data_IF_763751798979
#
_entry.id   IF_763751798979
#
_cell.length_a   1.000
_cell.length_b   1.000
_cell.length_c   1.000
_cell.angle_alpha   90.00
_cell.angle_beta   90.00
_cell.angle_gamma   90.00
#
_symmetry.space_group_name_H-M   'P 1'
#
loop_
_entity.id
_entity.type
_entity.pdbx_description
1 polymer ?
#
# COMPACT_ATOMS: atom_id res chain seq x y z
N UNK A 1 1.15 -25.07 7.65
CA UNK A 1 0.14 -24.64 6.21
C UNK A 1 -0.20 -23.19 5.24
N UNK A 2 0.69 -23.10 4.70
CA UNK A 2 0.53 -21.82 4.40
C UNK A 2 -0.81 -20.66 4.03
N UNK A 3 -1.08 -19.62 5.16
CA UNK A 3 -2.27 -18.94 4.86
C UNK A 3 -2.37 -18.58 3.84
N UNK A 4 -3.73 -19.18 2.74
CA UNK A 4 -3.54 -18.48 1.37
C UNK A 4 -3.82 -16.51 1.63
N UNK A 5 -3.45 -15.91 0.97
CA UNK A 5 -3.39 -14.52 1.35
C UNK A 5 -4.48 -13.80 0.54
N UNK A 6 -5.57 -13.65 0.95
CA UNK A 6 -6.81 -13.21 0.73
C UNK A 6 -6.59 -11.85 0.74
N UNK A 7 -6.98 -11.03 -0.27
CA UNK A 7 -6.75 -9.81 -1.08
C UNK A 7 -8.67 -9.39 -0.65
N UNK A 8 -9.04 -8.26 0.26
CA UNK A 8 -10.49 -8.14 -0.21
C UNK A 8 -10.52 -6.44 -0.27
N UNK A 9 -11.44 -5.48 -1.09
CA UNK A 9 -11.14 -4.66 -1.17
C UNK A 9 -13.16 -3.85 -1.12
N UNK A 10 -13.19 -3.23 -0.47
CA UNK A 10 -14.60 -2.42 -0.39
C UNK A 10 -13.97 -0.77 -0.75
N UNK A 11 -15.37 -0.59 -1.81
CA UNK A 11 -15.26 0.36 -2.73
C UNK A 11 -16.94 1.17 -2.52
N UNK A 12 -16.84 2.10 -1.96
CA UNK A 12 -18.46 2.37 -2.37
C UNK A 12 -19.47 1.64 -1.35
N UNK A 13 -19.32 0.43 -0.61
CA UNK A 13 -19.81 0.06 0.22
C UNK A 13 -20.18 -1.72 -0.31
N UNK A 14 -19.25 -1.96 -1.84
CA UNK A 14 -19.54 -2.96 -2.65
C UNK A 14 -17.85 -4.21 -2.25
N UNK A 15 -17.89 -5.17 -1.99
CA UNK A 15 -16.86 -6.05 -1.58
C UNK A 15 -16.43 -6.37 -2.80
N UNK A 16 -14.96 -6.66 -3.89
CA UNK A 16 -14.61 -6.94 -4.47
C UNK A 16 -13.58 -8.40 -3.63
N UNK A 17 -13.71 -9.67 -4.28
CA UNK A 17 -13.00 -10.68 -3.26
C UNK A 17 -12.27 -10.90 -4.10
N UNK A 18 -10.80 -10.99 -3.79
CA UNK A 18 -9.63 -11.71 -4.40
C UNK A 18 -9.13 -11.38 -5.44
N UNK A 19 -8.86 -10.41 -5.87
CA UNK A 19 -8.80 -9.35 -6.90
C UNK A 19 -6.70 -9.77 -6.47
N UNK A 20 -6.47 -9.79 -8.32
CA UNK A 20 -5.20 -9.96 -8.36
C UNK A 20 -4.07 -9.01 -7.59
N UNK A 21 -4.77 -7.74 -7.99
CA UNK A 21 -3.97 -6.26 -7.78
C UNK A 21 -5.13 -5.33 -7.73
N UNK A 22 -4.54 -4.05 -6.58
CA UNK A 22 -5.42 -3.71 -6.54
C UNK A 22 -4.58 -1.76 -6.93
N UNK A 23 -4.94 -1.31 -8.03
CA UNK A 23 -4.59 0.26 -8.05
C UNK A 23 -5.34 1.35 -8.52
N UNK A 24 -5.37 2.70 -6.74
CA UNK A 24 -5.68 3.82 -7.06
C UNK A 24 -4.82 4.95 -7.74
N UNK A 25 -5.58 5.54 -8.48
CA UNK A 25 -4.64 6.38 -9.47
C UNK A 25 -5.47 7.93 -9.03
N UNK A 26 -4.65 9.12 -8.71
CA UNK A 26 -5.36 10.58 -8.73
C UNK A 26 -4.25 11.05 -9.43
N UNK A 27 -4.89 12.02 -10.43
CA UNK A 27 -5.01 12.99 -11.15
C UNK A 27 -4.33 11.78 -12.08
N UNK A 28 -3.14 12.67 -13.69
CA UNK A 28 -2.80 11.90 -14.58
C UNK A 28 -1.44 11.28 -13.74
N UNK A 29 -0.66 11.30 -12.57
CA UNK A 29 0.43 10.76 -12.26
C UNK A 29 1.21 10.15 -11.34
N UNK A 30 0.02 10.09 -9.95
CA UNK A 30 0.05 9.76 -8.80
C UNK A 30 -1.11 8.37 -8.81
N UNK A 31 -0.26 6.91 -8.38
CA UNK A 31 -1.09 6.14 -7.53
C UNK A 31 -0.26 5.45 -6.12
N UNK A 32 -1.36 4.63 -5.86
CA UNK A 32 -1.02 3.28 -4.89
C UNK A 32 -1.41 2.45 -5.41
N UNK A 33 -0.58 1.38 -5.04
CA UNK A 33 -1.07 -0.28 -5.82
C UNK A 33 -0.71 -1.19 -5.08
N UNK A 34 -1.40 -1.79 -4.26
CA UNK A 34 -1.41 -3.43 -3.53
C UNK A 34 -1.64 -4.64 -4.34
N UNK A 35 -1.00 -5.66 -4.36
CA UNK A 35 -0.87 -7.18 -4.99
C UNK A 35 -1.38 -8.21 -3.59
N UNK A 36 -1.67 -9.43 -4.14
CA UNK A 36 -1.90 -10.66 -2.99
C UNK A 36 -0.46 -10.77 -2.30
N UNK A 37 0.34 -10.42 -2.83
CA UNK A 37 1.78 -10.38 -1.87
C UNK A 37 2.04 -9.42 -0.75
N UNK A 38 1.42 -8.83 -0.62
CA UNK A 38 1.17 -7.49 0.25
C UNK A 38 2.90 -6.73 -0.40
N UNK A 39 2.79 -6.67 -1.64
CA UNK A 39 3.97 -5.59 -2.23
C UNK A 39 3.32 -4.20 -1.96
N UNK A 40 3.21 -2.97 -1.60
CA UNK A 40 2.94 -1.85 -1.78
C UNK A 40 3.73 -0.57 -2.98
N UNK A 41 2.91 -0.18 -3.25
CA UNK A 41 3.80 0.74 -4.37
C UNK A 41 3.00 2.00 -4.12
N UNK A 42 3.71 3.01 -3.99
CA UNK A 42 3.31 4.50 -3.90
C UNK A 42 4.45 5.15 -4.99
N UNK A 43 3.73 5.66 -6.05
CA UNK A 43 4.38 6.54 -7.45
C UNK A 43 3.74 7.73 -7.35
N UNK A 44 4.64 8.44 -8.16
CA UNK A 44 4.50 10.45 -8.89
C UNK A 44 5.13 10.18 -9.64
N UNK A 45 4.69 9.61 -11.41
CA UNK A 45 5.30 9.83 -12.60
C UNK A 45 6.34 9.44 -12.69
N UNK A 46 7.44 9.21 -12.61
CA UNK A 46 8.70 8.27 -12.58
C UNK A 46 9.56 7.76 -11.65
N UNK A 47 9.16 8.78 -10.45
CA UNK A 47 9.55 8.06 -9.01
C UNK A 47 8.52 7.68 -8.21
N UNK A 48 9.09 6.84 -7.46
CA UNK A 48 8.15 5.90 -6.53
C UNK A 48 8.96 4.72 -6.09
N UNK A 49 8.12 4.25 -4.69
CA UNK A 49 8.93 3.27 -3.92
C UNK A 49 8.24 2.07 -3.76
N UNK A 50 8.80 0.74 -3.95
CA UNK A 50 7.84 -0.45 -3.63
C UNK A 50 8.40 -0.81 -2.47
N UNK A 51 7.56 -1.54 -1.36
CA UNK A 51 8.03 -2.26 -0.21
C UNK A 51 6.70 -3.62 -0.05
N UNK A 52 7.81 -4.84 0.77
CA UNK A 52 6.87 -5.50 1.67
C UNK A 52 6.54 -5.46 2.63
N UNK A 53 5.06 -5.81 2.46
CA UNK A 53 4.57 -5.29 4.09
C UNK A 53 4.07 -7.00 4.98
N UNK A 54 4.60 -7.58 4.79
CA UNK A 54 4.07 -9.23 4.87
C UNK A 54 5.51 -9.61 6.29
N UNK A 55 6.38 -8.45 6.29
CA UNK A 55 7.01 -9.23 7.66
C UNK A 55 7.43 -8.49 8.70
N UNK A 56 7.96 -9.18 9.74
CA UNK A 56 7.62 -8.15 11.23
C UNK A 56 8.43 -7.31 11.29
N UNK A 57 8.39 -5.87 11.76
CA UNK A 57 9.11 -4.65 11.58
C UNK A 57 9.53 -4.80 9.83
N UNK A 58 8.64 -4.75 9.26
CA UNK A 58 8.70 -4.98 7.66
C UNK A 58 8.87 -3.60 7.16
N UNK A 59 9.32 -3.34 5.60
CA UNK A 59 10.00 -2.82 5.05
C UNK A 59 8.84 -0.90 5.31
N UNK A 60 8.05 -1.54 5.15
CA UNK A 60 6.48 -0.45 4.89
C UNK A 60 6.27 -0.06 6.48
N UNK A 61 6.55 -0.36 7.67
CA UNK A 61 6.89 0.20 8.78
C UNK A 61 7.83 0.97 8.91
N UNK A 62 9.25 0.65 8.47
CA UNK A 62 10.05 1.62 8.39
C UNK A 62 10.04 2.80 7.67
N UNK A 63 9.18 2.59 6.52
CA UNK A 63 8.86 4.24 5.96
C UNK A 63 7.57 5.27 6.62
N UNK A 64 7.01 4.11 7.16
CA UNK A 64 5.97 5.22 7.68
C UNK A 64 6.32 5.89 9.17
N UNK A 65 7.33 4.75 9.72
CA UNK A 65 8.16 5.80 11.16
C UNK A 65 9.35 6.62 10.16
N UNK A 66 9.86 6.88 9.14
CA UNK A 66 10.83 7.62 8.49
C UNK A 66 9.88 8.72 7.98
N UNK A 67 8.56 8.79 7.59
CA UNK A 67 7.98 9.85 6.89
C UNK A 67 7.31 10.39 8.16
N UNK A 68 6.66 9.91 9.30
CA UNK A 68 6.40 10.43 10.36
C UNK A 68 7.55 11.12 11.16
N UNK A 69 8.61 10.81 11.22
CA UNK A 69 9.50 11.53 11.53
C UNK A 69 10.12 13.11 11.17
N UNK A 70 10.61 13.11 9.41
CA UNK A 70 10.32 13.96 8.45
C UNK A 70 9.45 15.06 8.41
N UNK A 71 7.82 14.48 8.75
CA UNK A 71 6.75 15.17 8.45
C UNK A 71 5.85 15.52 9.48
N UNK A 72 6.27 16.02 10.89
CA UNK A 72 5.63 15.50 12.00
C UNK A 72 3.84 16.15 11.76
N UNK A 73 4.10 17.49 11.11
CA UNK A 73 2.60 18.17 10.92
C UNK A 73 1.66 17.81 10.01
N UNK A 74 2.11 16.23 9.19
CA UNK A 74 0.86 15.73 8.55
C UNK A 74 0.57 14.29 9.19
N UNK A 75 0.79 14.26 10.45
CA UNK A 75 0.55 12.90 11.19
C UNK A 75 -1.24 12.71 11.17
N UNK A 76 -1.88 11.76 10.67
CA UNK A 76 -3.43 11.47 11.23
C UNK A 76 -3.14 10.22 12.44
N UNK A 77 -3.33 10.09 13.14
CA UNK A 77 -3.32 9.08 14.11
C UNK A 77 -5.10 8.68 14.19
#
# INVERSE_FOLDING_TARGET
MAHEKRLTVEVNGKTIKNPKEVKIKFGPHFFVKIDKELKFTLGATHHGFTVKGDEIDGELEKIINTVREKYPDNIKD
#
